data_IF_129342522761
#
_entry.id   IF_129342522761
#
_cell.length_a   1.000
_cell.length_b   1.000
_cell.length_c   1.000
_cell.angle_alpha   90.00
_cell.angle_beta   90.00
_cell.angle_gamma   90.00
#
_symmetry.space_group_name_H-M   'P 1'
#
loop_
_entity.id
_entity.type
_entity.pdbx_description
1 polymer ?
#
# COMPACT_ATOMS: atom_id res chain seq x y z
N UNK A 1 -9.96 7.38 6.81
CA UNK A 1 -9.77 8.96 6.82
C UNK A 1 -10.19 9.16 8.33
N UNK A 2 -9.65 10.06 8.73
CA UNK A 2 -10.33 10.89 10.16
C UNK A 2 -11.10 11.76 9.34
N UNK A 3 -12.18 11.78 10.26
CA UNK A 3 -13.43 12.92 9.93
C UNK A 3 -13.04 14.32 9.39
N UNK A 4 -11.84 14.64 10.42
CA UNK A 4 -11.22 16.41 10.03
C UNK A 4 -11.18 16.51 8.66
N UNK A 5 -10.82 15.55 7.91
CA UNK A 5 -9.71 15.09 6.79
C UNK A 5 -10.94 15.23 5.81
N UNK A 6 -11.79 14.71 5.61
CA UNK A 6 -12.80 14.70 4.71
C UNK A 6 -13.43 15.94 4.31
N UNK A 7 -13.57 16.92 5.00
CA UNK A 7 -13.90 18.06 5.36
C UNK A 7 -12.78 18.71 3.55
N UNK A 8 -11.82 18.48 3.63
CA UNK A 8 -10.95 18.88 2.20
C UNK A 8 -10.89 18.19 1.38
N UNK A 9 -11.26 16.99 1.42
CA UNK A 9 -10.78 15.86 0.55
C UNK A 9 -12.17 15.64 -0.75
N UNK A 10 -12.10 16.12 -2.15
CA UNK A 10 -13.38 15.77 -3.15
C UNK A 10 -13.14 14.25 -3.00
N UNK A 11 -14.13 13.66 -2.88
CA UNK A 11 -14.16 12.04 -3.28
C UNK A 11 -14.30 12.08 -4.87
N UNK A 12 -13.43 11.41 -5.05
CA UNK A 12 -13.00 10.89 -6.09
C UNK A 12 -14.02 9.49 -7.07
N UNK A 13 -14.43 8.83 -5.84
CA UNK A 13 -14.91 7.85 -5.78
C UNK A 13 -16.23 7.55 -7.28
N UNK A 14 -16.76 8.96 -7.12
CA UNK A 14 -18.24 8.93 -8.51
C UNK A 14 -17.53 9.08 -9.45
N UNK A 15 -16.34 9.85 -9.73
CA UNK A 15 -15.70 10.21 -10.79
C UNK A 15 -15.38 9.10 -11.45
N UNK A 16 -14.53 8.17 -10.60
CA UNK A 16 -13.95 7.16 -11.10
C UNK A 16 -14.99 5.82 -11.54
N UNK A 17 -15.77 5.89 -10.76
CA UNK A 17 -17.53 4.74 -11.06
C UNK A 17 -17.60 5.34 -12.73
N UNK A 18 -17.93 7.22 -12.60
CA UNK A 18 -18.63 7.54 -14.19
C UNK A 18 -17.26 7.08 -14.79
N UNK A 19 -16.13 7.13 -15.34
CA UNK A 19 -14.75 6.75 -16.13
C UNK A 19 -15.24 5.34 -16.14
N UNK A 20 -15.28 4.38 -15.24
CA UNK A 20 -15.47 3.22 -15.55
C UNK A 20 -16.39 2.83 -16.34
N UNK A 21 -17.68 3.30 -15.76
CA UNK A 21 -19.15 3.49 -16.75
C UNK A 21 -19.04 3.65 -18.28
N UNK A 22 -18.06 4.44 -18.69
CA UNK A 22 -18.15 4.80 -19.60
C UNK A 22 -17.09 3.87 -20.45
N UNK A 23 -16.10 3.40 -19.94
CA UNK A 23 -15.28 2.59 -20.34
C UNK A 23 -15.62 0.74 -20.22
N UNK A 24 -16.99 0.70 -19.84
CA UNK A 24 -17.59 -0.69 -19.55
C UNK A 24 -16.53 -1.05 -18.95
N UNK A 25 -16.19 -1.39 -17.90
CA UNK A 25 -15.01 -1.41 -16.87
C UNK A 25 -15.80 -1.68 -15.39
N UNK A 26 -15.60 -2.88 -14.37
CA UNK A 26 -15.98 -3.18 -13.51
C UNK A 26 -14.74 -2.28 -12.67
N UNK A 27 -15.20 -2.12 -11.86
CA UNK A 27 -13.92 -1.14 -10.47
C UNK A 27 -14.73 -1.48 -9.04
N UNK A 28 -13.97 -2.09 -8.57
CA UNK A 28 -13.36 -2.33 -6.86
C UNK A 28 -12.93 -1.48 -6.00
N UNK A 29 -13.56 -0.96 -5.14
CA UNK A 29 -13.01 0.17 -4.58
C UNK A 29 -12.73 -0.52 -3.03
N UNK A 30 -11.45 -0.34 -2.78
CA UNK A 30 -11.23 -0.88 -1.51
C UNK A 30 -10.63 0.28 -0.70
N UNK A 31 -10.91 0.67 0.69
CA UNK A 31 -10.21 1.47 1.27
C UNK A 31 -9.56 1.03 2.92
N UNK A 32 -8.43 1.60 3.21
CA UNK A 32 -8.18 1.55 4.35
C UNK A 32 -7.79 2.33 5.12
N UNK A 33 -8.41 2.46 6.28
CA UNK A 33 -8.52 4.07 7.04
C UNK A 33 -6.53 4.43 7.88
N UNK A 34 -5.84 4.56 7.48
CA UNK A 34 -4.97 5.36 7.91
C UNK A 34 -4.90 6.92 7.27
N UNK A 35 -4.13 7.40 9.11
CA UNK A 35 -4.55 8.78 9.46
C UNK A 35 -3.25 9.20 8.66
N UNK A 36 -3.68 10.59 8.59
CA UNK A 36 -2.48 11.49 6.79
C UNK A 36 -1.08 11.92 8.14
N UNK A 37 -0.71 11.51 7.40
CA UNK A 37 1.29 11.78 8.39
C UNK A 37 1.37 10.85 9.05
N UNK A 38 0.95 10.22 9.26
CA UNK A 38 1.04 9.23 10.83
C UNK A 38 0.99 7.71 9.82
N UNK A 39 1.53 6.60 10.76
CA UNK A 39 1.20 5.25 10.65
C UNK A 39 0.01 4.79 11.32
N UNK A 40 -0.25 3.26 10.58
CA UNK A 40 -1.12 2.46 11.42
C UNK A 40 -1.49 2.12 12.71
N UNK A 41 -2.14 2.11 13.19
CA UNK A 41 -1.64 1.63 14.99
C UNK A 41 -1.89 0.42 15.09
N UNK A 42 -2.66 -0.22 14.44
CA UNK A 42 -3.05 -1.92 14.18
C UNK A 42 -2.00 -2.63 13.30
N UNK A 43 -0.22 -2.62 13.26
CA UNK A 43 0.41 -3.79 11.92
C UNK A 43 -0.10 -4.83 12.05
N UNK A 44 -1.01 -5.69 12.57
CA UNK A 44 -1.85 -7.08 12.13
C UNK A 44 -2.80 -6.86 11.25
N UNK A 45 -3.41 -5.93 11.47
CA UNK A 45 -4.75 -5.23 10.73
C UNK A 45 -4.31 -5.07 9.18
N UNK A 46 -3.33 -4.09 9.07
CA UNK A 46 -2.24 -3.64 8.07
C UNK A 46 -1.92 -4.79 7.01
N UNK A 47 -1.17 -5.66 8.03
CA UNK A 47 -0.25 -6.91 7.47
C UNK A 47 -1.67 -7.77 6.72
N UNK A 48 -2.86 -7.97 7.21
CA UNK A 48 -3.94 -8.42 6.73
C UNK A 48 -4.60 -8.03 5.32
N UNK A 49 -4.68 -6.78 5.21
CA UNK A 49 -4.94 -6.06 3.94
C UNK A 49 -3.97 -6.17 3.52
N UNK A 50 -2.69 -6.13 3.41
CA UNK A 50 -2.00 -6.12 2.14
C UNK A 50 -1.57 -7.36 1.64
N UNK A 51 -2.24 -8.87 2.88
CA UNK A 51 -2.03 -9.57 2.22
C UNK A 51 -3.59 -9.97 1.47
N UNK A 52 -4.74 -9.70 1.61
CA UNK A 52 -5.37 -9.67 0.86
C UNK A 52 -5.52 -9.16 -0.71
N UNK A 53 -4.51 -7.58 -0.42
CA UNK A 53 -4.05 -6.98 -2.18
C UNK A 53 -3.40 -8.05 -2.67
N UNK A 54 -1.86 -8.71 -2.16
CA UNK A 54 -1.39 -9.74 -2.74
C UNK A 54 -1.89 -10.43 -3.45
N UNK A 55 -3.04 -11.31 -2.73
CA UNK A 55 -3.88 -12.14 -3.40
C UNK A 55 -4.92 -11.42 -5.10
N UNK A 56 -4.96 -10.51 -4.42
CA UNK A 56 -5.38 -9.91 -6.02
C UNK A 56 -4.65 -9.30 -7.26
N UNK A 57 -3.56 -9.32 -6.61
CA UNK A 57 -2.20 -8.90 -7.56
C UNK A 57 -1.78 -10.27 -8.24
N UNK A 58 -2.04 -11.51 -7.74
CA UNK A 58 -1.39 -12.36 -8.25
C UNK A 58 -2.29 -13.08 -9.30
N UNK A 59 -3.52 -12.63 -9.08
CA UNK A 59 -4.78 -12.60 -10.71
C UNK A 59 -4.25 -11.71 -11.39
N UNK A 60 -3.66 -12.41 -12.38
CA UNK A 60 -3.61 -11.72 -13.67
C UNK A 60 -4.31 -10.86 -14.48
N UNK A 61 -5.51 -11.11 -14.25
CA UNK A 61 -6.58 -10.20 -15.01
C UNK A 61 -6.86 -8.99 -14.12
N UNK A 62 -6.58 -8.82 -13.09
CA UNK A 62 -6.48 -7.40 -11.94
C UNK A 62 -5.18 -6.84 -12.01
N UNK A 63 -5.77 -5.36 -12.37
CA UNK A 63 -4.35 -4.22 -11.81
C UNK A 63 -5.00 -3.38 -11.00
N UNK A 64 -4.14 -3.20 -9.79
CA UNK A 64 -4.53 -2.54 -8.63
C UNK A 64 -4.00 -1.15 -8.95
N UNK A 65 -4.87 0.40 -8.55
CA UNK A 65 -4.35 1.68 -8.34
C UNK A 65 -4.01 2.14 -7.00
N UNK A 66 -2.76 2.09 -6.41
CA UNK A 66 -2.91 2.71 -4.78
C UNK A 66 -2.73 3.87 -5.04
N UNK A 67 -3.39 4.56 -4.55
CA UNK A 67 -3.23 5.50 -4.18
C UNK A 67 -3.44 6.40 -2.67
N UNK A 68 -3.17 8.04 -2.58
CA UNK A 68 -3.48 8.58 -1.00
C UNK A 68 -4.04 10.25 -1.77
N UNK A 69 -4.24 10.86 -0.81
CA UNK A 69 -4.33 12.55 -0.77
C UNK A 69 -2.90 12.71 -1.87
N UNK A 70 -1.72 12.63 -1.39
CA UNK A 70 -0.66 13.23 -1.76
C UNK A 70 0.18 12.22 -2.52
N UNK A 71 -0.32 11.05 -2.70
CA UNK A 71 0.36 9.63 -3.26
C UNK A 71 1.90 9.39 -2.93
N UNK A 72 2.14 9.61 -2.24
CA UNK A 72 3.74 9.44 -1.77
C UNK A 72 3.56 8.58 -0.59
N UNK A 73 3.44 9.38 0.56
CA UNK A 73 3.58 8.59 2.49
C UNK A 73 2.52 7.26 2.17
N UNK A 74 1.14 7.21 2.56
CA UNK A 74 0.93 6.22 2.77
C UNK A 74 0.57 5.21 1.87
N UNK A 75 0.57 5.57 0.27
CA UNK A 75 1.02 4.43 -0.59
C UNK A 75 1.71 3.72 -0.77
N UNK A 76 3.37 4.89 -0.30
CA UNK A 76 5.03 4.51 -0.37
C UNK A 76 4.82 3.16 0.66
N UNK A 77 4.30 3.28 2.19
CA UNK A 77 4.02 2.45 3.08
C UNK A 77 3.62 1.00 2.51
N UNK A 78 2.08 1.23 1.67
CA UNK A 78 1.32 -0.04 1.42
C UNK A 78 2.52 -0.65 0.56
N UNK A 79 2.84 -0.07 -0.71
CA UNK A 79 3.58 0.08 -1.92
C UNK A 79 4.72 -1.08 -1.60
N UNK A 80 5.68 -0.50 -0.42
CA UNK A 80 6.64 -1.28 0.15
C UNK A 80 6.55 -2.62 1.20
N UNK A 81 5.58 -2.66 1.61
CA UNK A 81 5.38 -3.85 2.16
C UNK A 81 4.66 -4.90 1.31
N UNK A 82 3.80 -4.70 0.17
CA UNK A 82 3.14 -5.55 -1.15
C UNK A 82 4.70 -5.74 -1.54
N UNK A 83 5.42 -5.12 -1.80
CA UNK A 83 6.98 -5.36 -2.87
C UNK A 83 7.73 -6.54 -1.99
N UNK A 84 8.14 -5.89 -0.52
CA UNK A 84 8.71 -7.05 0.41
C UNK A 84 8.03 -8.54 0.45
N UNK A 85 6.11 -8.52 0.70
CA UNK A 85 5.37 -9.76 0.23
C UNK A 85 5.80 -10.42 -0.95
N UNK A 86 5.96 -9.84 -1.80
CA UNK A 86 5.67 -10.47 -3.35
C UNK A 86 7.29 -11.23 -3.66
N UNK A 87 8.31 -10.47 -3.53
CA UNK A 87 9.28 -10.49 -4.09
C UNK A 87 10.53 -11.20 -3.06
N UNK A 88 9.76 -11.66 -1.32
CA UNK A 88 10.25 -11.88 -0.52
C UNK A 88 11.60 -11.47 -0.36
N UNK A 89 11.70 -9.42 -0.42
CA UNK A 89 12.58 -8.70 0.19
C UNK A 89 12.19 -8.38 2.10
N UNK A 90 13.68 -7.86 2.48
CA UNK A 90 13.71 -7.25 3.27
C UNK A 90 13.04 -5.81 3.11
N UNK A 91 12.88 -4.97 4.19
CA UNK A 91 11.95 -3.90 4.40
C UNK A 91 13.11 -2.63 3.58
N UNK A 92 14.17 -2.48 4.10
CA UNK A 92 15.34 -1.79 3.66
C UNK A 92 15.21 -1.71 1.88
N UNK A 93 15.34 -2.95 1.81
CA UNK A 93 15.16 -3.56 -0.04
C UNK A 93 14.49 -3.09 -0.66
N UNK A 94 12.81 -3.75 0.07
CA UNK A 94 11.53 -3.42 -0.38
C UNK A 94 11.29 -2.05 -0.70
N UNK A 95 11.52 -0.70 0.69
CA UNK A 95 11.42 0.28 0.29
C UNK A 95 12.22 1.10 -0.96
N UNK A 96 13.87 0.77 -0.68
CA UNK A 96 14.70 1.34 -2.08
C UNK A 96 14.03 0.83 -3.11
N UNK A 97 13.47 0.04 -3.34
CA UNK A 97 12.83 -0.76 -4.65
C UNK A 97 11.51 -0.05 -5.11
N UNK A 98 10.85 0.16 -4.24
CA UNK A 98 9.43 1.24 -3.99
C UNK A 98 9.53 3.25 -4.45
N UNK A 99 11.22 3.43 -4.50
CA UNK A 99 11.65 4.49 -4.97
C UNK A 99 12.37 4.41 -6.12
N UNK A 100 12.70 3.21 -6.81
CA UNK A 100 13.32 2.87 -7.56
C UNK A 100 11.90 3.27 -8.83
N UNK A 101 11.36 1.97 -8.34
CA UNK A 101 9.42 2.53 -8.86
C UNK A 101 9.02 3.88 -9.27
N UNK A 102 8.86 3.98 -7.97
CA UNK A 102 8.28 6.00 -8.28
C UNK A 102 8.81 6.64 -9.40
N UNK A 103 10.32 6.63 -9.23
CA UNK A 103 11.19 7.15 -10.22
C UNK A 103 10.59 7.22 -11.79
N UNK A 104 9.75 6.27 -12.41
CA UNK A 104 9.45 5.94 -13.56
C UNK A 104 8.31 6.40 -14.29
N UNK A 105 7.08 7.30 -12.89
CA UNK A 105 5.98 7.85 -13.05
C UNK A 105 6.15 8.99 -14.07
N UNK A 106 5.04 8.99 -14.57
CA UNK A 106 5.18 10.03 -16.38
C UNK A 106 4.94 11.60 -15.74
N UNK A 107 4.44 11.71 -14.73
CA UNK A 107 4.12 13.27 -13.80
C UNK A 107 4.85 13.24 -12.54
N UNK A 108 6.34 12.78 -12.52
CA UNK A 108 6.83 13.90 -11.06
C UNK A 108 6.56 15.13 -11.14
N UNK A 109 5.77 15.69 -11.25
CA UNK A 109 5.78 17.19 -10.26
C UNK A 109 6.11 17.35 -8.60
N UNK A 110 7.52 17.91 -8.29
CA UNK A 110 7.43 18.36 -7.39
C UNK A 110 9.27 17.24 -6.60
N UNK A 111 9.70 17.26 -5.32
CA UNK A 111 9.97 17.05 -4.64
C UNK A 111 9.27 15.42 -4.54
N UNK A 112 10.46 14.12 -5.08
CA UNK A 112 9.90 13.25 -4.26
C UNK A 112 9.88 12.88 -3.00
N UNK A 113 8.56 12.81 -2.16
CA UNK A 113 8.86 13.00 -1.07
C UNK A 113 9.18 11.50 -0.49
N UNK A 114 10.47 11.23 0.13
CA UNK A 114 10.77 10.28 1.01
C UNK A 114 9.34 9.46 1.70
N UNK A 115 8.71 8.35 2.45
CA UNK A 115 8.41 8.02 3.33
C UNK A 115 8.99 8.34 4.44
N UNK A 116 7.72 9.18 5.70
CA UNK A 116 8.92 9.64 6.57
C UNK A 116 9.53 8.55 7.50
N UNK A 117 10.51 8.70 8.57
CA UNK A 117 11.16 7.38 9.39
C UNK A 117 10.09 6.82 10.32
N UNK A 118 9.01 7.02 10.45
CA UNK A 118 7.78 6.53 11.33
C UNK A 118 7.55 5.15 10.07
N UNK A 119 7.51 5.65 8.89
CA UNK A 119 6.17 4.90 7.90
C UNK A 119 7.28 3.96 7.44
N UNK A 120 9.01 4.25 7.69
CA UNK A 120 9.93 3.49 7.00
C UNK A 120 9.70 2.10 8.41
N UNK A 121 9.75 2.50 10.14
CA UNK A 121 9.63 1.80 10.96
C UNK A 121 8.51 0.72 11.25
N UNK A 122 7.57 1.35 10.45
CA UNK A 122 6.00 0.59 10.51
C UNK A 122 6.51 -0.56 9.30
N UNK A 123 7.38 -0.50 7.71
CA UNK A 123 7.30 -1.23 7.14
C UNK A 123 8.26 -2.14 7.40
N UNK A 124 9.03 -2.15 8.08
CA UNK A 124 10.06 -2.79 9.09
C UNK A 124 9.36 -4.14 9.82
N UNK A 125 8.45 -2.84 10.92
CA UNK A 125 7.91 -4.12 11.67
C UNK A 125 6.74 -5.44 10.89
N UNK A 126 5.70 -4.69 9.82
CA UNK A 126 4.89 -5.24 9.02
C UNK A 126 5.91 -6.51 8.63
N UNK A 127 6.76 -6.06 7.79
CA UNK A 127 7.50 -7.49 7.15
C UNK A 127 7.82 -8.11 8.16
N UNK A 128 8.58 -7.83 9.30
CA UNK A 128 8.92 -8.57 10.49
C UNK A 128 8.01 -10.10 10.91
N UNK A 129 6.32 -9.13 11.24
CA UNK A 129 5.52 -9.99 11.77
C UNK A 129 4.89 -10.84 10.34
N UNK A 130 5.40 -10.55 9.02
CA UNK A 130 4.98 -11.35 8.02
C UNK A 130 6.38 -12.63 8.14
N UNK A 131 7.36 -11.94 8.42
CA UNK A 131 8.42 -13.45 8.45
C UNK A 131 8.57 -14.42 9.22
N UNK A 132 8.19 -13.59 10.43
CA UNK A 132 7.97 -14.65 11.85
C UNK A 132 6.99 -15.28 11.76
N UNK A 133 5.73 -15.00 11.05
CA UNK A 133 4.57 -16.24 10.70
C UNK A 133 4.96 -16.95 9.77
N UNK A 134 5.62 -16.48 8.61
CA UNK A 134 6.04 -17.98 7.65
C UNK A 134 7.43 -18.98 8.81
N UNK A 135 8.08 -18.50 9.33
CA UNK A 135 9.17 -19.26 9.92
C UNK A 135 8.32 -20.20 11.13
N UNK A 136 7.58 -20.08 11.72
CA UNK A 136 6.35 -20.66 12.51
C UNK A 136 5.53 -21.51 11.65
N UNK A 137 4.98 -21.10 11.05
CA UNK A 137 4.37 -22.19 10.01
C UNK A 137 5.43 -23.51 9.79
N UNK A 138 6.84 -23.08 9.23
CA UNK A 138 7.53 -24.24 8.77
C UNK A 138 8.13 -25.36 10.52
N UNK A 139 8.17 -24.57 11.18
CA UNK A 139 8.56 -24.77 12.34
C UNK A 139 6.95 -25.97 12.89
N UNK A 140 6.04 -26.14 12.82
CA UNK A 140 5.09 -26.72 13.12
C UNK A 140 5.30 -28.29 11.68
N UNK A 141 5.58 -28.04 11.00
CA UNK A 141 5.33 -29.25 9.61
C UNK A 141 6.35 -30.32 10.08
N UNK A 142 7.67 -29.90 11.45
CA UNK A 142 8.83 -31.02 11.27
C UNK A 142 8.41 -31.82 12.55
#
# INVERSE_FOLDING_TARGET
MEPKELVRFTPYESDIQEYARQDNQKIKFISFPMPDQYICRDNEKLLDFCLNLCKRIRDDQQKILVHCWGGHGRTGTIMSILIGIIFNLEADDAIKYNYQLKRQRLRVKGKTSSLHSRQCEQVQTVLRIYQDQQESFVEQEI
#
